data_IF_928065463868
#
_entry.id   IF_928065463868
#
_cell.length_a   1.000
_cell.length_b   1.000
_cell.length_c   1.000
_cell.angle_alpha   90.00
_cell.angle_beta   90.00
_cell.angle_gamma   90.00
#
_symmetry.space_group_name_H-M   'P 1'
#
loop_
_entity.id
_entity.type
_entity.pdbx_description
1 polymer ?
#
# COMPACT_ATOMS: atom_id res chain seq x y z
N UNK A 1 5.32 5.70 22.94
CA UNK A 1 5.84 6.33 21.60
C UNK A 1 4.95 6.44 20.45
N UNK A 2 4.70 6.99 19.70
CA UNK A 2 3.13 6.86 18.92
C UNK A 2 3.51 5.64 17.71
N UNK A 3 3.06 5.22 17.29
CA UNK A 3 3.47 3.82 16.19
C UNK A 3 3.30 4.55 15.19
N UNK A 4 4.40 3.98 14.15
CA UNK A 4 3.90 4.33 13.19
C UNK A 4 3.06 4.03 12.00
N UNK A 5 1.88 4.60 11.08
CA UNK A 5 0.93 4.36 10.52
C UNK A 5 1.44 3.97 9.25
N UNK A 6 0.62 2.96 9.09
CA UNK A 6 0.37 2.00 7.64
C UNK A 6 -0.58 2.04 6.94
N UNK A 7 -0.88 2.58 5.83
CA UNK A 7 -2.26 2.85 5.30
C UNK A 7 -2.79 1.73 3.71
N UNK A 8 -3.90 0.83 4.35
CA UNK A 8 -3.97 -0.15 3.77
C UNK A 8 -4.89 -0.02 2.40
N UNK A 9 -5.06 0.12 0.99
CA UNK A 9 -5.67 0.46 0.05
C UNK A 9 -6.35 -0.49 -0.53
N UNK A 10 -7.06 -1.19 -0.48
CA UNK A 10 -7.87 -2.18 -1.00
C UNK A 10 -9.78 -2.18 -1.27
N UNK A 11 -10.12 -2.41 -2.27
CA UNK A 11 -11.32 -2.64 -2.56
C UNK A 11 -12.13 -3.61 -1.84
N UNK A 12 -11.38 -4.41 -0.91
CA UNK A 12 -12.39 -5.45 -0.50
C UNK A 12 -12.09 -5.47 0.73
N UNK A 13 -13.12 -5.30 1.71
CA UNK A 13 -13.07 -5.30 3.18
C UNK A 13 -12.60 -6.62 3.88
N UNK A 14 -13.08 -7.47 3.01
CA UNK A 14 -12.03 -8.89 3.97
C UNK A 14 -10.30 -9.05 4.03
N UNK A 15 -10.19 -8.66 2.69
CA UNK A 15 -8.84 -8.51 2.85
C UNK A 15 -8.14 -7.08 3.50
N UNK A 16 -9.01 -6.30 3.48
CA UNK A 16 -8.28 -4.53 4.70
C UNK A 16 -8.44 -5.93 6.20
N UNK A 17 -9.30 -5.95 6.35
CA UNK A 17 -9.45 -6.70 7.77
C UNK A 17 -8.31 -7.93 8.54
N UNK A 18 -8.01 -8.79 7.55
CA UNK A 18 -6.71 -9.29 7.58
C UNK A 18 -5.58 -8.88 7.94
N UNK A 19 -5.02 -7.84 7.19
CA UNK A 19 -4.11 -7.08 6.98
C UNK A 19 -4.28 -6.06 8.36
N UNK A 20 -5.18 -5.89 8.65
CA UNK A 20 -5.59 -4.87 10.07
C UNK A 20 -5.08 -5.77 11.25
N UNK A 21 -5.48 -6.83 11.18
CA UNK A 21 -5.56 -8.41 12.27
C UNK A 21 -3.73 -8.43 12.22
N UNK A 22 -3.40 -8.28 11.30
CA UNK A 22 -1.57 -8.70 11.70
C UNK A 22 -1.02 -7.52 11.83
N UNK A 23 -1.57 -6.29 11.60
CA UNK A 23 -0.63 -4.56 11.96
C UNK A 23 -0.99 -4.31 13.31
N UNK A 24 -2.41 -4.17 13.45
CA UNK A 24 -2.12 -3.50 14.51
C UNK A 24 -2.09 -3.28 16.03
N UNK A 25 -1.31 -4.39 16.38
CA UNK A 25 -0.54 -4.18 17.62
C UNK A 25 1.06 -4.30 17.40
N UNK A 26 1.55 -3.58 16.05
CA UNK A 26 2.59 -2.48 16.01
C UNK A 26 2.55 -1.31 15.68
N UNK A 27 1.35 -1.24 14.53
CA UNK A 27 1.08 -0.17 13.74
C UNK A 27 -0.43 0.61 13.96
N UNK A 28 -0.08 1.69 13.55
CA UNK A 28 -1.95 2.19 13.63
C UNK A 28 -2.11 2.08 12.06
N UNK A 29 -2.84 1.32 12.04
CA UNK A 29 -3.47 1.07 10.44
C UNK A 29 -4.43 2.33 10.02
N UNK A 30 -4.41 2.43 9.13
CA UNK A 30 -5.31 3.15 8.05
C UNK A 30 -5.64 2.72 6.87
N UNK A 31 -7.32 2.91 6.36
CA UNK A 31 -7.92 1.80 5.22
C UNK A 31 -8.49 2.71 4.47
N UNK A 32 -8.58 2.65 3.25
CA UNK A 32 -8.97 3.31 2.33
C UNK A 32 -9.24 1.99 1.19
N UNK A 33 -10.70 2.76 0.57
CA UNK A 33 -11.29 2.06 -0.38
C UNK A 33 -11.35 1.83 -1.73
N UNK A 34 -10.53 2.25 -2.25
CA UNK A 34 -10.05 2.93 -3.84
C UNK A 34 -8.98 3.89 -3.53
N UNK A 35 -8.75 4.23 -5.09
CA UNK A 35 -7.18 4.59 -5.11
C UNK A 35 -7.46 6.16 -4.54
N UNK A 36 -8.82 6.87 -5.42
CA UNK A 36 -9.40 7.95 -4.86
C UNK A 36 -8.96 8.35 -2.84
N UNK A 37 -9.73 7.39 -2.66
CA UNK A 37 -9.84 7.63 -1.50
C UNK A 37 -8.04 7.39 -0.56
N UNK A 38 -7.52 6.69 -0.91
CA UNK A 38 -6.02 6.13 -0.92
C UNK A 38 -5.10 7.55 -1.12
N UNK A 39 -5.40 8.46 -2.22
CA UNK A 39 -4.63 9.35 -2.44
C UNK A 39 -5.12 10.37 -1.45
N UNK A 40 -6.33 10.31 -0.95
CA UNK A 40 -6.82 11.71 -0.15
C UNK A 40 -6.16 11.41 1.29
N UNK A 41 -6.41 10.08 1.81
CA UNK A 41 -6.03 9.65 2.86
C UNK A 41 -4.44 10.03 3.24
N UNK A 42 -3.85 9.50 1.93
CA UNK A 42 -2.45 9.90 2.25
C UNK A 42 -2.06 11.23 2.43
N UNK A 43 -2.72 12.20 1.59
CA UNK A 43 -2.61 13.57 2.05
C UNK A 43 -2.74 14.04 3.09
N UNK A 44 -3.93 13.66 3.95
CA UNK A 44 -4.61 13.77 4.88
C UNK A 44 -3.53 13.87 6.05
N UNK A 45 -3.42 12.24 5.97
CA UNK A 45 -2.99 11.39 7.75
C UNK A 45 -0.78 11.50 7.43
N UNK A 46 -0.97 11.13 5.99
CA UNK A 46 0.60 11.07 5.76
C UNK A 46 1.31 10.12 6.31
N UNK A 47 0.78 8.66 6.07
CA UNK A 47 1.12 7.53 6.66
C UNK A 47 2.73 7.23 6.44
N UNK A 48 3.56 6.28 7.33
CA UNK A 48 4.53 6.01 6.82
C UNK A 48 5.42 4.77 5.58
N UNK A 49 3.91 4.32 5.38
CA UNK A 49 3.83 3.34 4.32
C UNK A 49 2.51 2.69 3.91
N UNK A 50 2.81 2.79 2.63
CA UNK A 50 0.93 2.56 1.53
C UNK A 50 1.19 1.04 1.31
N UNK A 51 0.02 0.30 1.66
CA UNK A 51 -0.06 -1.07 1.00
C UNK A 51 -1.43 -0.54 -0.03
N UNK A 52 -0.49 -1.00 -1.23
CA UNK A 52 -1.68 -0.25 -2.41
C UNK A 52 -1.84 -1.68 -3.38
N UNK A 53 -3.40 -1.88 -3.48
CA UNK A 53 -3.59 -3.00 -4.21
C UNK A 53 -3.88 -2.31 -5.61
N UNK A 54 -3.58 -3.12 -6.53
CA UNK A 54 -3.56 -2.41 -8.04
C UNK A 54 -4.55 -2.38 -9.05
N UNK A 55 -5.48 -3.55 -8.79
CA UNK A 55 -6.92 -3.87 -9.61
C UNK A 55 -8.10 -3.34 -8.79
N UNK A 56 -8.06 -2.30 -8.34
CA UNK A 56 -9.40 -1.58 -7.87
C UNK A 56 -10.09 -0.99 -8.78
N UNK A 57 -11.43 -0.72 -8.88
CA UNK A 57 -12.17 -0.21 -9.69
C UNK A 57 -12.28 1.86 -9.53
N UNK A 58 -12.97 2.27 -10.23
CA UNK A 58 -12.87 4.09 -9.69
C UNK A 58 -11.18 4.55 -9.95
N UNK A 59 -10.51 4.96 -9.43
CA UNK A 59 -9.21 5.04 -9.67
C UNK A 59 -8.27 3.89 -8.77
N UNK A 60 -7.63 3.12 -9.61
CA UNK A 60 -6.83 1.83 -10.07
C UNK A 60 -5.10 2.05 -9.04
N UNK A 61 -4.50 1.29 -8.30
CA UNK A 61 -3.39 1.35 -7.81
C UNK A 61 -2.63 2.35 -8.23
N UNK A 62 -2.04 1.56 -9.79
CA UNK A 62 -0.87 2.38 -10.61
C UNK A 62 -1.85 3.85 -10.59
N UNK A 63 -2.52 4.32 -10.91
CA UNK A 63 -2.84 5.78 -11.08
C UNK A 63 -2.81 6.39 -9.54
N UNK A 64 -3.09 6.07 -8.53
CA UNK A 64 -3.17 6.19 -6.96
C UNK A 64 -1.50 6.63 -6.92
N UNK A 65 -0.57 5.34 -7.32
CA UNK A 65 0.59 5.48 -7.21
C UNK A 65 1.22 6.47 -7.62
N UNK A 66 1.16 6.51 -9.23
CA UNK A 66 1.31 7.68 -9.70
C UNK A 66 1.65 9.50 -9.28
N UNK A 67 0.02 9.38 -8.85
CA UNK A 67 -0.39 10.62 -7.97
C UNK A 67 0.86 11.12 -6.80
N UNK A 68 0.21 9.82 -6.21
CA UNK A 68 1.48 10.03 -4.71
C UNK A 68 2.59 10.70 -5.16
N UNK A 69 3.39 9.42 -5.92
CA UNK A 69 5.45 9.80 -6.49
C UNK A 69 5.31 11.28 -7.18
N UNK A 70 4.37 11.49 -7.68
CA UNK A 70 4.28 13.03 -8.31
C UNK A 70 4.31 13.95 -7.40
N UNK A 71 3.57 13.66 -6.12
CA UNK A 71 3.87 15.01 -5.01
C UNK A 71 5.19 15.26 -4.43
N UNK A 72 5.51 16.21 -4.57
CA UNK A 72 6.55 16.59 -3.81
C UNK A 72 6.38 16.02 -2.00
N UNK A 73 5.80 16.63 -1.51
CA UNK A 73 5.35 16.14 0.00
C UNK A 73 5.21 14.86 0.13
N UNK A 74 4.75 13.79 -0.71
CA UNK A 74 3.92 11.98 -0.29
C UNK A 74 5.23 11.61 -0.93
N UNK A 75 6.07 12.22 -2.04
CA UNK A 75 6.80 10.80 -3.03
C UNK A 75 8.12 9.89 -2.11
N UNK A 76 8.14 10.85 -0.86
CA UNK A 76 9.10 9.69 0.02
C UNK A 76 8.66 8.82 0.65
N UNK A 77 7.20 8.27 0.57
CA UNK A 77 6.30 7.46 1.49
C UNK A 77 6.35 6.18 0.67
N UNK A 78 7.28 5.43 1.47
CA UNK A 78 6.94 3.75 0.34
C UNK A 78 5.86 3.28 0.21
N UNK A 79 5.82 2.72 -1.07
CA UNK A 79 4.44 2.06 -1.32
C UNK A 79 4.39 0.67 -2.13
N UNK A 80 4.32 -0.20 -1.05
CA UNK A 80 4.02 -1.89 -1.95
C UNK A 80 2.84 -1.93 -2.26
N UNK A 81 3.35 -2.61 -3.81
CA UNK A 81 2.46 -2.92 -4.54
C UNK A 81 1.32 -4.46 -4.07
N UNK A 82 0.19 -4.49 -4.25
CA UNK A 82 -0.50 -6.00 -3.54
C UNK A 82 -0.84 -6.03 -5.00
N UNK A 83 -0.67 -7.85 -5.58
CA UNK A 83 -1.41 -7.80 -7.03
C UNK A 83 -1.81 -9.16 -6.43
N UNK A 84 -3.05 -9.67 -7.44
CA UNK A 84 -3.57 -11.02 -7.60
C UNK A 84 -2.44 -11.41 -8.88
N UNK A 85 -1.84 -10.82 -9.71
CA UNK A 85 -1.66 -10.88 -10.53
C UNK A 85 0.02 -10.83 -11.22
N UNK A 86 0.70 -12.27 -10.51
CA UNK A 86 2.32 -12.36 -10.20
C UNK A 86 2.87 -12.37 -11.17
N UNK A 87 2.76 -11.70 -12.19
CA UNK A 87 3.81 -11.73 -13.51
C UNK A 87 4.86 -11.02 -13.54
N UNK A 88 5.89 -11.12 -14.24
CA UNK A 88 6.86 -10.27 -14.27
C UNK A 88 6.76 -9.50 -14.36
N UNK A 89 5.87 -9.27 -15.57
CA UNK A 89 5.49 -7.97 -16.33
C UNK A 89 5.07 -6.31 -15.70
N UNK A 90 3.96 -7.19 -14.77
CA UNK A 90 3.07 -6.50 -13.75
C UNK A 90 4.33 -5.88 -12.51
N UNK A 91 5.02 -6.75 -12.07
CA UNK A 91 6.45 -6.41 -11.24
C UNK A 91 7.21 -4.67 -11.82
N UNK A 92 7.41 -5.41 -12.90
CA UNK A 92 7.99 -4.06 -13.66
C UNK A 92 6.92 -2.81 -13.88
N UNK A 93 6.04 -3.02 -14.07
CA UNK A 93 4.93 -2.15 -14.64
C UNK A 93 4.48 -1.25 -13.46
N UNK A 94 4.91 -2.37 -11.86
CA UNK A 94 4.69 -1.17 -10.75
C UNK A 94 5.95 -0.56 -10.18
N UNK A 95 6.40 -0.95 -10.25
CA UNK A 95 8.06 -0.35 -10.33
C UNK A 95 8.16 1.21 -10.99
N UNK A 96 7.48 0.70 -12.72
CA UNK A 96 7.52 2.16 -13.56
C UNK A 96 6.76 3.23 -12.62
N UNK A 97 5.42 2.42 -11.82
CA UNK A 97 4.53 3.74 -11.94
C UNK A 97 5.22 4.05 -10.06
N UNK A 98 6.04 3.59 -9.60
CA UNK A 98 6.76 4.11 -8.25
C UNK A 98 6.29 3.40 -7.51
N UNK A 99 5.95 2.31 -7.37
CA UNK A 99 5.95 1.11 -6.10
C UNK A 99 7.58 0.83 -5.67
N UNK A 100 7.55 0.56 -4.48
CA UNK A 100 8.71 0.80 -3.49
C UNK A 100 9.52 -1.28 -3.54
N UNK A 101 8.17 -1.45 -3.51
CA UNK A 101 8.35 -2.99 -3.86
C UNK A 101 7.10 -3.97 -4.05
N UNK A 102 6.59 -4.56 -3.91
CA UNK A 102 6.05 -5.78 -4.46
C UNK A 102 5.36 -7.19 -3.69
N UNK A 103 4.13 -7.00 -3.77
CA UNK A 103 3.63 -8.48 -3.24
C UNK A 103 2.70 -8.95 -4.37
N UNK A 104 2.85 -10.42 -4.20
CA UNK A 104 1.36 -11.36 -5.09
C UNK A 104 0.17 -11.86 -3.87
N UNK A 105 -1.22 -12.05 -4.26
CA UNK A 105 -1.77 -12.30 -3.39
C UNK A 105 -1.98 -13.79 -3.65
N UNK A 106 -2.04 -14.97 -2.79
CA UNK A 106 -2.55 -14.17 -1.29
C UNK A 106 -1.27 -13.78 -0.58
N UNK A 107 -1.59 -12.78 0.21
CA UNK A 107 -0.63 -12.10 0.78
C UNK A 107 0.34 -12.91 1.56
N UNK A 108 1.47 -13.29 1.98
CA UNK A 108 2.06 -14.26 3.39
C UNK A 108 1.88 -13.07 4.52
N UNK A 109 1.94 -13.95 5.39
CA UNK A 109 2.01 -12.84 6.59
C UNK A 109 3.44 -12.76 7.05
N UNK A 110 4.39 -13.86 6.52
CA UNK A 110 5.81 -13.09 7.29
C UNK A 110 6.19 -12.15 5.95
N UNK A 111 6.14 -12.52 4.61
CA UNK A 111 6.75 -11.64 3.73
C UNK A 111 6.12 -10.78 4.12
N UNK A 112 4.91 -10.17 4.00
CA UNK A 112 3.96 -9.12 4.54
C UNK A 112 5.41 -7.73 5.36
N UNK A 113 5.20 -9.16 6.81
CA UNK A 113 5.94 -8.07 7.69
C UNK A 113 7.45 -7.91 7.37
N UNK A 114 8.29 -8.64 7.18
CA UNK A 114 9.29 -8.76 6.49
C UNK A 114 9.32 -7.35 5.42
N UNK A 115 8.31 -7.45 4.76
CA UNK A 115 8.61 -6.15 3.72
C UNK A 115 8.06 -4.85 4.69
N UNK A 116 7.73 -4.85 5.43
CA UNK A 116 7.28 -3.61 6.10
C UNK A 116 8.67 -3.15 6.88
N UNK A 117 9.12 -4.29 8.08
CA UNK A 117 10.11 -3.86 8.87
C UNK A 117 11.11 -3.49 7.54
N UNK A 118 11.48 -3.86 6.14
CA UNK A 118 12.72 -3.41 5.73
C UNK A 118 12.40 -1.92 5.42
N UNK A 119 11.53 -1.22 5.20
CA UNK A 119 11.00 0.17 5.33
C UNK A 119 10.74 0.77 6.54
N UNK A 120 10.61 0.05 7.75
CA UNK A 120 9.94 0.88 8.90
C UNK A 120 10.93 0.13 10.03
N UNK A 121 12.41 -0.05 9.67
CA UNK A 121 12.84 -0.73 10.75
C UNK A 121 12.59 -0.57 12.56
#
# INVERSE_FOLDING_TARGET
MAKKKVLVVDDTEWNRDLIVQLLEDEYTVLQAVDGEEGVRVTEQEKPDLILMDLGMPVMDGWEATRKIKANDALKHIPIIAVTSHAMIGDEIEARKAGCDDYLSKPVDDEELLKKIHRFLP
#
